data_IF_821754739287
#
_entry.id   IF_821754739287
#
_cell.length_a   1.000
_cell.length_b   1.000
_cell.length_c   1.000
_cell.angle_alpha   90.00
_cell.angle_beta   90.00
_cell.angle_gamma   90.00
#
_symmetry.space_group_name_H-M   'P 1'
#
loop_
_entity.id
_entity.type
_entity.pdbx_description
1 polymer ?
#
# COMPACT_ATOMS: atom_id res chain seq x y z
N UNK A 1 9.47 16.39 -12.31
CA UNK A 1 8.32 16.07 -11.33
C UNK A 1 8.85 15.95 -10.13
N UNK A 2 8.65 16.78 -8.86
CA UNK A 2 9.15 16.31 -7.80
C UNK A 2 8.94 15.19 -6.97
N UNK A 3 9.43 14.42 -5.83
CA UNK A 3 9.04 13.31 -5.33
C UNK A 3 7.40 13.30 -4.41
N UNK A 4 7.10 14.83 -4.12
CA UNK A 4 5.87 15.09 -3.56
C UNK A 4 4.90 14.92 -4.63
N UNK A 5 5.04 15.98 -5.72
CA UNK A 5 4.13 15.47 -6.76
C UNK A 5 3.55 13.77 -6.89
N UNK A 6 4.87 12.91 -7.32
CA UNK A 6 4.25 11.23 -7.29
C UNK A 6 3.65 11.08 -6.43
N UNK A 7 4.47 11.39 -5.19
CA UNK A 7 3.45 10.90 -3.78
C UNK A 7 2.36 11.54 -3.74
N UNK A 8 1.72 12.56 -4.16
CA UNK A 8 0.11 13.03 -4.08
C UNK A 8 -0.99 12.30 -4.95
N UNK A 9 0.01 12.03 -5.95
CA UNK A 9 -0.80 11.18 -7.09
C UNK A 9 -1.04 9.95 -6.68
N UNK A 10 -0.01 9.39 -6.41
CA UNK A 10 0.34 8.02 -5.63
C UNK A 10 -0.79 7.72 -4.78
N UNK A 11 -0.79 8.55 -2.89
CA UNK A 11 -1.80 8.80 -2.44
C UNK A 11 -3.56 8.33 -2.94
N UNK A 12 -3.67 9.39 -3.84
CA UNK A 12 -4.92 9.80 -4.60
C UNK A 12 -5.35 8.47 -5.21
N UNK A 13 -4.44 7.85 -5.85
CA UNK A 13 -5.09 6.22 -6.52
C UNK A 13 -5.10 5.42 -5.99
N UNK A 14 -4.21 4.93 -4.69
CA UNK A 14 -4.40 4.15 -3.67
C UNK A 14 -6.04 4.31 -2.67
N UNK A 15 -6.11 5.35 -2.14
CA UNK A 15 -6.85 6.24 -1.69
C UNK A 15 -8.33 5.66 -2.25
N UNK A 16 -8.57 5.99 -3.76
CA UNK A 16 -9.51 5.17 -4.47
C UNK A 16 -9.45 3.89 -4.89
N UNK A 17 -8.28 3.05 -5.15
CA UNK A 17 -8.47 1.64 -4.95
C UNK A 17 -8.78 0.94 -3.60
N UNK A 18 -8.77 2.02 -2.49
CA UNK A 18 -9.58 1.47 -1.54
C UNK A 18 -10.52 1.35 -1.45
N UNK A 19 -11.58 2.09 -1.81
CA UNK A 19 -13.20 2.40 -2.14
C UNK A 19 -13.35 1.53 -2.85
N UNK A 20 -12.49 0.81 -4.12
CA UNK A 20 -13.26 -0.12 -4.69
C UNK A 20 -13.24 -1.40 -4.32
N UNK A 21 -11.90 -1.62 -3.61
CA UNK A 21 -11.58 -2.54 -3.17
C UNK A 21 -13.03 -3.13 -1.97
N UNK A 22 -13.01 -2.03 -1.04
CA UNK A 22 -13.96 -2.24 -0.14
C UNK A 22 -15.80 -2.77 -1.06
N UNK A 23 -15.72 -1.81 -1.89
CA UNK A 23 -16.95 -2.14 -3.01
C UNK A 23 -17.21 -3.95 -3.65
N UNK A 24 -15.80 -4.09 -4.09
CA UNK A 24 -15.62 -4.97 -4.79
C UNK A 24 -15.26 -6.54 -3.86
N UNK A 25 -15.15 -6.18 -2.16
CA UNK A 25 -15.79 -7.26 -1.26
C UNK A 25 -16.69 -7.78 -1.09
N UNK A 26 -16.92 -9.17 -0.92
CA UNK A 26 -17.77 -9.80 -1.15
C UNK A 26 -17.99 -10.59 0.38
N UNK A 27 -18.89 -10.06 1.51
CA UNK A 27 -18.51 -11.06 2.99
C UNK A 27 -19.37 -12.77 2.85
N UNK A 28 -20.03 -12.80 1.63
CA UNK A 28 -20.61 -13.66 1.96
C UNK A 28 -19.45 -15.01 1.16
N UNK A 29 -18.63 -14.14 0.11
CA UNK A 29 -17.66 -15.05 -0.62
C UNK A 29 -16.41 -15.47 -0.08
N UNK A 30 -16.05 -16.61 0.47
CA UNK A 30 -15.04 -17.25 0.99
C UNK A 30 -13.70 -16.76 0.23
N UNK A 31 -13.92 -16.49 -0.98
CA UNK A 31 -13.00 -16.25 -2.12
C UNK A 31 -12.84 -15.15 -1.99
N UNK A 32 -13.43 -14.13 -1.84
CA UNK A 32 -13.37 -12.86 -2.32
C UNK A 32 -12.04 -12.29 -2.86
N UNK A 33 -11.27 -12.48 -1.27
CA UNK A 33 -10.05 -11.65 -1.47
C UNK A 33 -8.96 -12.27 -2.71
N UNK A 34 -9.04 -13.74 -2.73
CA UNK A 34 -8.18 -14.25 -3.78
C UNK A 34 -8.57 -13.72 -5.38
N UNK A 35 -10.26 -13.74 -5.27
CA UNK A 35 -10.79 -12.92 -6.53
C UNK A 35 -9.94 -11.63 -7.39
N UNK A 36 -10.08 -10.22 -5.53
CA UNK A 36 -9.28 -9.22 -5.78
C UNK A 36 -7.85 -9.73 -6.43
N UNK A 37 -7.06 -10.51 -5.43
CA UNK A 37 -5.86 -11.18 -5.97
C UNK A 37 -5.62 -11.34 -7.50
N UNK A 38 -6.51 -12.05 -8.21
CA UNK A 38 -6.40 -12.15 -9.30
C UNK A 38 -6.76 -11.36 -10.30
N UNK A 39 -7.31 -10.58 -10.29
CA UNK A 39 -7.50 -8.83 -10.80
C UNK A 39 -6.61 -7.71 -10.85
N UNK A 40 -5.49 -7.79 -9.36
CA UNK A 40 -4.62 -7.10 -9.31
C UNK A 40 -3.37 -7.67 -10.17
N UNK A 41 -3.22 -9.12 -9.66
CA UNK A 41 -2.01 -9.84 -11.05
C UNK A 41 -2.14 -9.53 -12.02
N UNK A 42 -3.29 -9.52 -12.93
CA UNK A 42 -3.84 -9.38 -14.11
C UNK A 42 -3.38 -7.89 -14.41
N UNK A 43 -3.94 -6.74 -13.68
CA UNK A 43 -3.42 -4.99 -14.45
C UNK A 43 -2.38 -5.07 -14.11
N UNK A 44 -1.36 -5.30 -12.87
CA UNK A 44 -0.04 -5.16 -12.43
C UNK A 44 0.96 -6.02 -13.96
N UNK A 45 0.13 -6.98 -14.45
CA UNK A 45 1.13 -7.94 -15.34
C UNK A 45 1.35 -7.33 -16.75
N UNK A 46 -0.29 -7.41 -17.02
CA UNK A 46 -0.45 -6.09 -18.46
C UNK A 46 0.76 -4.96 -18.07
N UNK A 47 0.54 -4.54 -16.94
CA UNK A 47 1.38 -3.32 -16.73
C UNK A 47 2.84 -3.68 -17.38
N UNK A 48 3.26 -4.47 -16.40
CA UNK A 48 4.45 -4.98 -16.68
C UNK A 48 4.92 -4.96 -18.44
N UNK A 49 4.03 -5.82 -18.68
CA UNK A 49 4.48 -6.21 -20.12
C UNK A 49 4.33 -5.01 -21.02
N UNK A 50 3.85 -3.92 -21.01
CA UNK A 50 3.29 -2.91 -21.67
C UNK A 50 4.35 -1.79 -21.52
N UNK A 51 5.14 -1.87 -20.33
CA UNK A 51 6.60 -1.33 -19.70
C UNK A 51 7.81 -1.82 -20.03
N UNK A 52 7.66 -3.33 -20.41
CA UNK A 52 9.23 -3.97 -20.74
C UNK A 52 10.06 -3.42 -22.12
N UNK A 53 9.30 -2.69 -23.02
CA UNK A 53 10.05 -2.73 -23.78
C UNK A 53 10.94 -0.91 -23.84
N UNK A 54 10.63 -0.30 -22.70
CA UNK A 54 10.98 1.11 -21.99
C UNK A 54 11.95 0.29 -20.67
N UNK A 55 12.02 -0.65 -20.70
CA UNK A 55 13.37 -1.45 -19.34
C UNK A 55 14.28 -0.55 -19.93
N UNK A 56 15.10 -0.27 -19.15
CA UNK A 56 16.86 -0.27 -19.34
C UNK A 56 17.74 -1.50 -19.06
N UNK A 57 17.14 -1.99 -17.70
CA UNK A 57 18.27 -3.16 -17.85
C UNK A 57 17.75 -4.85 -17.80
N UNK A 58 16.22 -4.79 -17.98
CA UNK A 58 15.72 -6.14 -18.01
C UNK A 58 15.87 -6.52 -19.47
N UNK A 59 15.48 -5.29 -20.33
CA UNK A 59 15.82 -5.68 -21.85
C UNK A 59 17.07 -6.45 -22.73
N UNK A 60 18.29 -5.97 -21.78
CA UNK A 60 19.42 -6.17 -22.66
C UNK A 60 19.57 -7.40 -21.30
N UNK A 61 18.86 -8.28 -20.86
CA UNK A 61 18.98 -9.21 -19.66
C UNK A 61 19.69 -10.64 -21.44
N UNK A 62 20.40 -10.96 -21.30
CA UNK A 62 21.31 -11.90 -21.99
C UNK A 62 20.65 -13.31 -22.16
N UNK A 63 20.41 -14.10 -20.65
CA UNK A 63 19.54 -15.11 -20.57
C UNK A 63 18.59 -14.97 -19.78
N UNK A 64 17.62 -15.90 -19.77
CA UNK A 64 16.57 -16.14 -18.54
C UNK A 64 17.04 -16.13 -17.07
N UNK A 65 18.33 -16.52 -17.43
CA UNK A 65 19.00 -16.99 -15.77
C UNK A 65 19.08 -15.61 -15.04
N UNK A 66 19.62 -14.82 -15.87
CA UNK A 66 20.15 -13.42 -15.56
C UNK A 66 18.63 -12.51 -14.95
N UNK A 67 17.54 -12.65 -15.76
CA UNK A 67 16.16 -12.08 -15.45
C UNK A 67 15.61 -12.80 -14.32
N UNK A 68 15.81 -14.29 -13.86
CA UNK A 68 15.61 -14.92 -13.07
C UNK A 68 16.23 -14.48 -11.71
N UNK A 69 17.40 -14.37 -12.25
CA UNK A 69 18.07 -13.39 -11.20
C UNK A 69 17.92 -12.37 -10.13
N UNK A 70 17.63 -11.49 -11.45
CA UNK A 70 16.90 -10.48 -11.02
C UNK A 70 15.56 -9.93 -10.07
N UNK A 71 14.83 -10.91 -10.58
CA UNK A 71 13.22 -11.72 -9.78
C UNK A 71 13.32 -11.73 -8.83
N UNK A 72 14.70 -12.95 -8.88
CA UNK A 72 14.85 -13.49 -7.48
C UNK A 72 15.47 -12.90 -5.70
N UNK A 73 16.38 -11.91 -6.69
CA UNK A 73 16.68 -10.65 -5.69
C UNK A 73 15.36 -9.59 -5.18
N UNK A 74 14.62 -9.39 -6.43
CA UNK A 74 13.31 -8.51 -5.82
C UNK A 74 12.55 -8.90 -4.82
N UNK A 75 12.45 -10.49 -5.54
CA UNK A 75 11.43 -10.92 -4.74
C UNK A 75 11.36 -10.80 -3.01
N UNK A 76 12.02 -11.05 -2.23
CA UNK A 76 11.66 -10.01 -0.73
C UNK A 76 10.62 -9.06 -0.71
N UNK A 77 10.98 -8.23 -1.13
CA UNK A 77 9.94 -6.97 -1.47
C UNK A 77 8.52 -7.27 -1.97
N UNK A 78 8.32 -8.17 -2.70
CA UNK A 78 7.14 -8.49 -3.58
C UNK A 78 6.84 -9.20 -2.90
N UNK A 79 7.24 -10.14 -2.31
CA UNK A 79 6.41 -11.08 -1.72
C UNK A 79 6.05 -10.61 -0.23
N UNK A 80 6.36 -10.08 0.17
CA UNK A 80 5.73 -8.83 1.38
C UNK A 80 4.54 -8.03 1.17
N UNK A 81 5.03 -7.41 -0.15
CA UNK A 81 3.28 -6.67 -0.57
C UNK A 81 2.55 -8.06 -0.84
N UNK A 82 2.96 -8.96 -1.47
CA UNK A 82 1.62 -10.14 -2.11
C UNK A 82 0.82 -10.01 -0.81
N UNK A 83 1.97 -10.78 -0.11
CA UNK A 83 1.12 -11.18 1.42
C UNK A 83 0.52 -10.63 2.07
N UNK A 84 0.79 -8.75 2.54
CA UNK A 84 0.15 -7.83 3.04
C UNK A 84 -1.62 -7.68 2.34
N UNK A 85 -0.75 -7.64 1.06
CA UNK A 85 -2.21 -7.22 0.31
C UNK A 85 -3.04 -8.15 0.25
N UNK A 86 -3.22 -9.89 0.05
CA UNK A 86 -3.71 -11.40 0.65
C UNK A 86 -4.83 -10.57 1.52
N UNK A 87 -3.61 -10.49 2.77
CA UNK A 87 -4.62 -10.32 3.96
C UNK A 87 -4.99 -9.12 4.53
N UNK A 88 -5.33 -8.36 3.75
CA UNK A 88 -5.85 -6.57 3.56
C UNK A 88 -7.10 -7.14 3.17
N UNK A 89 -7.11 -7.66 2.10
CA UNK A 89 -7.96 -7.68 1.00
C UNK A 89 -8.85 -8.86 1.91
N UNK A 90 -8.42 -9.81 2.83
CA UNK A 90 -9.37 -10.62 4.00
C UNK A 90 -10.01 -9.89 4.66
N UNK A 91 -9.03 -9.12 4.94
CA UNK A 91 -9.40 -8.00 6.19
C UNK A 91 -10.79 -7.39 6.18
N UNK A 92 -10.78 -6.34 4.63
CA UNK A 92 -12.27 -6.25 4.16
C UNK A 92 -13.72 -6.76 3.97
N UNK A 93 -13.17 -8.22 4.32
CA UNK A 93 -14.62 -9.02 4.52
C UNK A 93 -15.40 -8.61 5.84
N UNK A 94 -14.06 -8.68 6.60
CA UNK A 94 -15.13 -8.65 8.36
C UNK A 94 -14.86 -6.96 8.94
N UNK A 95 -13.89 -5.79 8.58
CA UNK A 95 -13.89 -4.80 9.01
C UNK A 95 -14.62 -3.67 7.88
N UNK A 96 -15.03 -2.48 8.47
CA UNK A 96 -14.83 -1.31 7.37
C UNK A 96 -13.64 -0.82 6.91
N UNK A 97 -13.51 0.15 5.96
CA UNK A 97 -12.51 0.56 5.39
C UNK A 97 -12.16 1.75 6.14
N UNK A 98 -12.70 2.44 6.90
CA UNK A 98 -12.52 3.56 7.83
C UNK A 98 -11.67 2.70 8.97
N UNK A 99 -11.80 1.92 9.43
CA UNK A 99 -11.34 1.07 10.49
C UNK A 99 -9.50 0.65 9.70
N UNK A 100 -9.90 -0.42 8.46
CA UNK A 100 -8.91 -1.46 8.10
C UNK A 100 -7.95 -0.17 7.34
N UNK A 101 -8.09 0.90 6.83
CA UNK A 101 -7.43 1.71 5.91
C UNK A 101 -6.47 2.23 6.86
N UNK A 102 -6.75 3.35 8.18
CA UNK A 102 -5.56 3.49 8.86
C UNK A 102 -4.46 2.69 9.41
N UNK A 103 -5.05 1.48 10.23
CA UNK A 103 -4.42 0.56 11.06
C UNK A 103 -3.11 -0.05 10.03
N UNK A 104 -3.83 -0.74 8.46
CA UNK A 104 -2.62 -0.77 7.79
C UNK A 104 -1.54 0.68 7.07
N UNK A 105 -1.85 1.44 7.21
CA UNK A 105 -1.38 2.46 6.82
C UNK A 105 -0.43 2.92 7.93
N UNK A 106 -0.55 2.68 8.77
CA UNK A 106 0.55 3.27 9.95
C UNK A 106 1.92 2.34 9.88
N UNK A 107 1.91 1.13 8.16
CA UNK A 107 3.30 0.39 7.75
C UNK A 107 4.17 1.79 7.34
N UNK A 108 3.54 3.13 6.53
CA UNK A 108 4.61 4.21 6.22
C UNK A 108 5.41 4.67 7.03
N UNK A 109 4.74 4.81 8.60
CA UNK A 109 5.46 5.80 9.76
C UNK A 109 6.80 4.54 10.44
N UNK A 110 6.47 3.10 10.16
CA UNK A 110 7.22 2.22 10.14
C UNK A 110 7.99 2.02 9.41
N UNK A 111 8.00 1.88 8.14
CA UNK A 111 9.32 1.38 6.94
C UNK A 111 9.69 2.98 6.66
N UNK A 112 9.83 4.48 7.01
CA UNK A 112 10.56 5.45 6.91
C UNK A 112 11.64 5.39 8.39
N UNK A 113 11.03 4.95 9.71
CA UNK A 113 12.36 4.62 10.93
C UNK A 113 13.15 3.64 10.23
N UNK A 114 12.51 2.34 9.67
CA UNK A 114 13.39 1.12 9.47
C UNK A 114 14.46 1.75 8.16
N UNK A 115 14.00 2.30 6.96
CA UNK A 115 14.70 2.80 6.03
C UNK A 115 15.83 3.95 7.04
N UNK A 116 15.28 4.87 7.49
CA UNK A 116 16.30 6.08 8.57
C UNK A 116 17.70 5.07 9.21
N UNK A 117 16.93 4.00 9.80
CA UNK A 117 17.79 3.00 10.58
C UNK A 117 18.99 2.15 9.73
N UNK A 118 18.55 1.85 8.82
CA UNK A 118 19.41 1.11 7.42
C UNK A 118 20.23 1.90 7.27
N UNK A 119 19.62 3.06 6.90
CA UNK A 119 20.76 4.06 5.67
C UNK A 119 22.14 5.06 7.46
N UNK A 120 21.63 4.93 8.18
CA UNK A 120 22.51 5.41 9.49
C UNK A 120 23.44 4.21 9.85
N UNK A 121 22.81 3.03 9.72
CA UNK A 121 23.72 1.65 10.00
C UNK A 121 25.02 1.68 9.20
N UNK A 122 24.38 1.73 7.60
CA UNK A 122 25.35 1.93 6.88
C UNK A 122 26.24 3.03 6.28
N UNK A 123 26.05 4.21 7.32
CA UNK A 123 27.26 5.29 7.45
C UNK A 123 26.39 6.08 5.92
N UNK A 124 25.50 6.34 5.52
CA UNK A 124 24.79 7.18 4.32
C UNK A 124 24.40 8.67 5.18
N UNK A 125 24.07 8.17 6.13
CA UNK A 125 23.24 9.11 7.20
C UNK A 125 24.03 9.55 8.32
N UNK A 126 25.07 10.65 8.22
CA UNK A 126 25.06 10.91 10.17
C UNK A 126 24.21 11.41 11.25
N UNK A 127 23.49 11.89 11.23
CA UNK A 127 22.41 12.26 12.00
C UNK A 127 20.92 12.32 11.16
N UNK A 128 19.90 12.45 12.03
CA UNK A 128 18.56 13.12 11.42
C UNK A 128 18.45 14.29 10.99
N UNK A 129 19.42 15.66 11.60
CA UNK A 129 18.87 16.56 11.16
C UNK A 129 19.89 17.32 9.97
N UNK A 130 20.68 15.31 9.60
CA UNK A 130 21.71 16.03 8.47
C UNK A 130 20.55 15.46 6.84
N UNK A 131 19.98 14.29 7.35
CA UNK A 131 18.94 13.85 6.30
C UNK A 131 17.55 14.50 6.66
N UNK A 132 16.93 15.62 6.78
CA UNK A 132 15.65 16.03 7.17
C UNK A 132 16.07 17.26 7.59
N UNK A 133 15.31 18.43 6.43
CA UNK A 133 15.05 19.80 7.10
C UNK A 133 14.00 20.07 8.16
N UNK A 134 14.02 21.25 8.62
CA UNK A 134 12.58 21.37 9.86
C UNK A 134 11.71 21.04 9.46
N UNK A 135 11.04 21.74 8.30
CA UNK A 135 10.03 21.20 7.24
C UNK A 135 9.80 20.23 7.52
N UNK A 136 10.40 19.16 6.97
CA UNK A 136 10.18 17.62 6.74
C UNK A 136 10.06 17.07 7.83
N UNK A 137 11.00 17.24 9.14
CA UNK A 137 10.63 16.74 10.37
C UNK A 137 9.43 16.99 10.92
N UNK A 138 8.46 18.65 10.92
CA UNK A 138 7.41 18.87 11.52
C UNK A 138 6.65 17.89 10.72
N UNK A 139 6.28 17.85 9.21
CA UNK A 139 5.38 17.85 8.11
C UNK A 139 4.97 16.19 8.53
N UNK A 140 6.31 15.11 8.53
CA UNK A 140 6.21 14.05 8.67
C UNK A 140 5.85 13.35 9.55
N UNK A 141 6.51 14.30 11.24
CA UNK A 141 5.76 13.99 12.40
C UNK A 141 3.94 14.06 12.59
N UNK A 142 3.63 14.66 11.77
CA UNK A 142 2.43 15.36 12.30
C UNK A 142 1.24 14.46 11.22
N UNK A 143 2.12 13.92 9.97
CA UNK A 143 1.30 13.00 9.15
C UNK A 143 1.54 11.21 9.99
N UNK A 144 2.48 11.21 10.68
CA UNK A 144 2.93 9.95 11.44
C UNK A 144 1.83 10.11 12.77
N UNK A 145 2.27 11.00 13.76
CA UNK A 145 1.14 10.81 14.80
C UNK A 145 -0.62 10.85 13.89
N UNK A 146 -1.34 11.49 13.04
CA UNK A 146 -2.17 11.59 12.80
C UNK A 146 -2.89 10.42 12.18
N UNK A 147 -1.59 10.00 11.53
CA UNK A 147 -2.30 8.42 11.18
C UNK A 147 -2.32 7.10 12.41
N UNK A 148 -1.58 7.56 12.95
CA UNK A 148 -1.07 6.33 13.85
C UNK A 148 -2.23 6.88 15.50
N UNK A 149 -2.97 8.13 15.51
CA UNK A 149 -3.46 8.58 16.24
C UNK A 149 -4.99 8.33 15.59
N UNK A 150 -5.31 8.08 14.28
CA UNK A 150 -6.80 7.61 13.33
C UNK A 150 -6.50 5.92 13.63
N UNK A 151 -5.52 5.07 13.75
CA UNK A 151 -5.56 3.96 14.21
C UNK A 151 -5.80 3.45 15.43
N UNK A 152 -5.40 4.64 16.39
CA UNK A 152 -5.87 4.24 18.05
C UNK A 152 -7.03 4.60 17.72
N UNK A 153 -8.01 5.66 17.43
CA UNK A 153 -9.25 5.45 17.56
C UNK A 153 -9.78 4.66 17.03
N UNK A 154 -9.90 4.29 15.89
CA UNK A 154 -10.14 2.95 15.49
C UNK A 154 -9.95 1.65 16.30
N UNK A 155 -9.40 1.42 16.49
CA UNK A 155 -9.35 0.05 17.35
C UNK A 155 -9.96 0.22 18.84
N UNK A 156 -10.32 1.93 19.59
CA UNK A 156 -11.11 1.74 20.53
C UNK A 156 -12.78 1.46 20.30
N UNK A 157 -12.54 2.39 18.87
CA UNK A 157 -14.00 2.06 18.40
C UNK A 157 -14.52 0.69 18.13
N UNK A 158 -13.67 0.16 17.80
CA UNK A 158 -14.00 -1.34 17.35
C UNK A 158 -14.34 -2.07 18.35
N UNK A 159 -13.10 -2.02 19.76
CA UNK A 159 -13.25 -2.84 20.86
C UNK A 159 -14.69 -2.09 21.32
N UNK A 160 -15.65 -1.30 21.33
CA UNK A 160 -16.43 -0.91 22.03
C UNK A 160 -17.73 -1.21 21.13
N UNK A 161 -17.96 -1.77 19.75
CA UNK A 161 -18.66 -2.08 19.26
C UNK A 161 -19.00 -4.06 19.18
N UNK A 162 -17.62 -4.33 19.74
CA UNK A 162 -17.50 -6.09 20.16
C UNK A 162 -18.47 -6.13 21.38
N UNK A 163 -18.85 -5.30 21.99
CA UNK A 163 -19.52 -5.59 23.30
C UNK A 163 -21.58 -5.76 22.88
N UNK A 164 -21.79 -5.34 21.69
CA UNK A 164 -22.67 -5.67 20.92
C UNK A 164 -23.52 -7.14 20.56
N UNK A 165 -24.39 -7.15 20.38
CA UNK A 165 -25.02 -8.29 20.48
C UNK A 165 -24.72 -9.23 19.01
N UNK A 166 -24.30 -10.20 19.09
CA UNK A 166 -23.19 -11.17 18.07
C UNK A 166 -23.96 -11.13 16.65
N UNK A 167 -25.14 -11.07 16.49
CA UNK A 167 -26.11 -11.08 15.17
C UNK A 167 -25.32 -11.41 13.72
N UNK A 168 -24.66 -9.75 13.57
CA UNK A 168 -24.14 -9.76 12.24
C UNK A 168 -22.40 -10.63 12.21
N UNK A 169 -22.57 -11.05 10.88
CA UNK A 169 -21.19 -11.73 10.73
C UNK A 169 -20.06 -11.02 10.92
N UNK A 170 -19.73 -9.82 10.39
CA UNK A 170 -18.69 -8.73 10.81
C UNK A 170 -18.06 -8.93 12.55
N UNK A 171 -18.91 -8.85 13.19
CA UNK A 171 -18.68 -9.63 14.54
C UNK A 171 -18.41 -10.75 14.86
N UNK A 172 -18.23 -11.60 14.29
CA UNK A 172 -18.34 -13.26 14.31
C UNK A 172 -16.49 -13.59 14.90
N UNK A 173 -16.01 -12.76 14.13
CA UNK A 173 -14.04 -12.88 14.77
C UNK A 173 -14.13 -11.65 15.98
N UNK A 174 -14.45 -10.50 16.37
CA UNK A 174 -14.62 -9.63 17.23
C UNK A 174 -12.96 -8.82 16.83
N UNK A 175 -12.49 -9.11 18.42
CA UNK A 175 -11.37 -8.57 18.29
C UNK A 175 -9.61 -9.37 17.28
N UNK A 176 -10.66 -10.63 16.68
CA UNK A 176 -9.28 -11.29 15.98
C UNK A 176 -9.32 -10.34 14.65
N UNK A 177 -10.67 -10.18 14.19
CA UNK A 177 -10.49 -9.15 12.82
C UNK A 177 -9.40 -8.35 13.00
N UNK A 178 -8.58 -7.45 14.25
CA UNK A 178 -7.69 -6.05 14.12
C UNK A 178 -6.61 -7.38 13.44
N UNK A 179 -5.91 -8.38 13.81
CA UNK A 179 -5.31 -9.55 12.99
C UNK A 179 -4.79 -8.90 12.08
N UNK A 180 -6.19 -8.52 10.79
CA UNK A 180 -5.49 -8.83 9.31
C UNK A 180 -4.75 -7.38 9.32
N UNK A 181 -5.74 -6.26 9.67
CA UNK A 181 -5.07 -4.88 9.26
C UNK A 181 -3.60 -4.67 9.79
N UNK A 182 -3.04 -5.25 10.95
CA UNK A 182 -2.06 -5.35 11.81
C UNK A 182 -0.68 -6.23 10.62
N UNK A 183 -1.12 -7.57 10.70
CA UNK A 183 -0.74 -8.73 9.64
C UNK A 183 0.24 -7.76 8.41
N UNK A 184 -1.06 -6.93 7.59
CA UNK A 184 -0.91 -6.00 6.89
C UNK A 184 0.29 -5.38 6.94
N UNK A 185 0.14 -4.46 8.10
CA UNK A 185 0.80 -3.60 8.25
C UNK A 185 2.81 -4.11 8.29
N UNK A 186 2.31 -5.04 9.14
CA UNK A 186 4.08 -5.91 9.70
C UNK A 186 4.58 -6.31 8.44
N UNK A 187 4.32 -6.67 7.50
CA UNK A 187 4.81 -7.14 6.03
C UNK A 187 4.79 -5.76 5.16
N UNK A 188 3.65 -5.04 4.60
CA UNK A 188 3.86 -3.78 4.07
C UNK A 188 5.11 -3.19 5.04
N UNK A 189 5.23 -3.02 5.90
CA UNK A 189 6.57 -2.25 5.96
C UNK A 189 7.97 -2.74 6.30
N UNK A 190 7.68 -4.24 5.73
CA UNK A 190 9.25 -4.84 5.10
C UNK A 190 9.37 -4.70 4.08
N UNK A 191 7.97 -4.38 3.24
CA UNK A 191 7.67 -4.57 1.67
C UNK A 191 8.05 -3.14 1.29
N UNK A 192 8.13 -2.19 1.98
CA UNK A 192 8.14 -0.62 1.80
C UNK A 192 9.49 -0.11 2.32
N UNK A 193 9.93 -0.86 2.99
CA UNK A 193 11.52 -0.64 3.41
C UNK A 193 12.47 -0.93 2.65
N UNK A 194 12.32 -2.62 1.69
CA UNK A 194 13.00 -3.06 0.93
C UNK A 194 13.22 -2.39 -0.20
N UNK A 195 11.85 -1.99 -0.21
CA UNK A 195 11.81 -1.01 -2.12
C UNK A 195 12.44 -0.09 -1.64
N UNK A 196 12.51 1.10 -1.08
CA UNK A 196 12.93 2.46 -0.56
C UNK A 196 14.93 1.65 -0.23
N UNK A 197 15.28 0.68 -0.06
CA UNK A 197 16.48 0.31 0.29
C UNK A 197 17.15 -0.25 -1.08
N UNK A 198 16.14 -0.88 -1.72
CA UNK A 198 16.46 -1.49 -3.25
C UNK A 198 16.93 -0.02 -4.37
N UNK A 199 15.87 0.55 -4.25
CA UNK A 199 15.65 1.66 -5.14
C UNK A 199 17.01 2.79 -4.93
N UNK A 200 17.81 2.78 -3.67
CA UNK A 200 18.90 3.47 -3.50
C UNK A 200 20.04 3.66 -4.40
N UNK A 201 20.39 4.61 -5.14
CA UNK A 201 21.22 4.14 -6.23
C UNK A 201 23.08 3.55 -5.02
N UNK A 202 23.21 3.74 -4.34
CA UNK A 202 24.65 3.50 -3.93
C UNK A 202 24.29 2.09 -2.86
N UNK A 203 23.16 1.67 -2.51
CA UNK A 203 23.33 0.23 -1.48
C UNK A 203 21.84 -0.69 -2.19
N UNK A 204 21.38 0.01 -3.37
CA UNK A 204 20.16 -0.64 -4.09
C UNK A 204 20.85 -1.93 -5.34
N UNK A 205 20.10 -2.36 -6.04
CA UNK A 205 20.14 -3.27 -6.92
C UNK A 205 20.51 -2.63 -8.15
N UNK A 206 20.83 -1.10 -8.30
CA UNK A 206 21.26 -0.70 -9.58
C UNK A 206 19.96 -0.92 -10.97
N UNK A 207 18.62 -1.12 -10.70
CA UNK A 207 17.35 -0.94 -11.00
C UNK A 207 16.86 -0.06 -11.42
N UNK A 208 16.48 0.37 -12.47
CA UNK A 208 15.49 1.75 -12.80
C UNK A 208 13.83 1.72 -12.31
N UNK A 209 13.70 2.64 -11.79
CA UNK A 209 11.63 2.77 -11.69
C UNK A 209 11.24 1.43 -12.94
N UNK A 210 11.33 1.87 -13.51
CA UNK A 210 10.17 0.83 -14.99
C UNK A 210 11.19 -0.58 -14.21
N UNK A 211 12.62 -1.11 -14.47
CA UNK A 211 12.59 -2.05 -13.63
C UNK A 211 11.80 -3.12 -12.68
N UNK A 212 11.81 -1.74 -11.50
CA UNK A 212 11.15 -2.36 -10.31
C UNK A 212 9.37 -2.99 -10.85
N UNK A 213 9.00 -1.51 -11.33
CA UNK A 213 7.81 -1.87 -11.95
C UNK A 213 7.48 -2.81 -12.66
N UNK A 214 8.28 -3.63 -13.30
CA UNK A 214 8.16 -4.82 -13.68
C UNK A 214 8.09 -5.54 -13.22
N UNK A 215 9.19 -5.78 -12.17
CA UNK A 215 9.49 -7.21 -11.57
C UNK A 215 8.51 -6.95 -10.46
N UNK A 216 7.88 -6.00 -9.75
CA UNK A 216 7.23 -6.31 -9.10
C UNK A 216 5.68 -6.87 -9.97
N UNK A 217 5.60 -6.14 -10.90
CA UNK A 217 4.02 -6.68 -11.71
C UNK A 217 4.09 -8.01 -12.12
N UNK A 218 5.31 -8.61 -12.73
CA UNK A 218 5.64 -9.89 -13.16
C UNK A 218 5.26 -10.70 -11.57
N UNK A 219 5.96 -10.64 -10.40
CA UNK A 219 5.72 -11.34 -9.22
C UNK A 219 4.34 -10.84 -8.92
N UNK A 220 3.14 -10.29 -8.79
CA UNK A 220 1.74 -10.36 -8.80
C UNK A 220 1.12 -10.50 -9.83
N UNK A 221 1.68 -11.04 -10.80
CA UNK A 221 0.97 -11.51 -12.48
C UNK A 221 0.78 -12.99 -11.43
N UNK A 222 2.43 -13.80 -11.22
CA UNK A 222 2.21 -15.09 -10.56
C UNK A 222 1.27 -15.81 -9.60
N UNK A 223 1.48 -14.69 -8.38
CA UNK A 223 0.52 -14.71 -7.68
C UNK A 223 -1.16 -14.52 -7.92
N UNK A 224 -1.20 -13.96 -8.68
CA UNK A 224 -2.68 -13.91 -9.45
C UNK A 224 -3.11 -15.06 -9.84
N UNK A 225 -2.43 -15.30 -10.76
CA UNK A 225 -2.26 -17.19 -11.65
C UNK A 225 -2.27 -17.71 -10.16
N UNK A 226 -1.62 -18.17 -9.51
CA UNK A 226 -1.91 -18.68 -7.89
C UNK A 226 -2.64 -18.70 -7.60
N UNK A 227 -3.49 -18.03 -7.56
CA UNK A 227 -5.01 -17.73 -6.92
C UNK A 227 -5.69 -18.06 -7.77
N UNK A 228 -5.85 -17.52 -8.86
CA UNK A 228 -6.95 -18.15 -9.87
C UNK A 228 -6.54 -19.98 -10.34
N UNK A 229 -5.78 -20.90 -10.23
CA UNK A 229 -5.19 -21.66 -9.82
C UNK A 229 -6.28 -22.28 -9.01
N UNK A 230 -5.89 -21.94 -7.84
CA UNK A 230 -6.52 -22.09 -6.73
C UNK A 230 -8.00 -22.66 -6.69
N UNK A 231 -8.51 -20.99 -7.47
CA UNK A 231 -10.15 -21.53 -7.55
C UNK A 231 -10.94 -22.15 -8.25
N UNK A 232 -9.95 -22.51 -9.54
CA UNK A 232 -10.13 -23.90 -10.29
C UNK A 232 -10.30 -25.13 -9.89
N UNK A 233 -9.30 -25.42 -9.02
CA UNK A 233 -8.80 -26.79 -8.41
C UNK A 233 -10.06 -26.99 -7.56
N UNK A 234 -10.08 -25.73 -6.48
CA UNK A 234 -11.16 -25.88 -5.54
C UNK A 234 -12.77 -25.88 -6.00
N UNK A 235 -12.71 -25.84 -7.45
CA UNK A 235 -14.14 -25.56 -7.85
C UNK A 235 -14.68 -24.12 -7.38
N UNK A 236 -14.43 -23.45 -6.79
CA UNK A 236 -14.94 -21.84 -6.53
C UNK A 236 -15.75 -21.31 -7.73
N UNK A 237 -16.82 -21.08 -7.66
CA UNK A 237 -17.43 -20.43 -9.08
C UNK A 237 -16.48 -19.01 -9.46
N UNK A 238 -15.69 -18.49 -10.48
CA UNK A 238 -15.73 -17.42 -10.49
C UNK A 238 -15.47 -17.09 -11.76
N UNK A 239 -16.53 -15.98 -12.17
CA UNK A 239 -16.79 -15.20 -13.87
C UNK A 239 -16.36 -13.78 -13.86
N UNK A 240 -14.83 -14.25 -14.33
CA UNK A 240 -14.41 -12.28 -13.76
C UNK A 240 -15.02 -11.41 -14.71
N UNK A 241 -15.92 -11.67 -16.07
CA UNK A 241 -16.45 -10.97 -16.66
C UNK A 241 -17.90 -10.59 -16.35
N UNK A 242 -18.05 -10.70 -14.94
CA UNK A 242 -19.59 -10.44 -14.33
C UNK A 242 -19.58 -9.10 -13.70
N UNK A 243 -20.49 -8.33 -13.72
CA UNK A 243 -20.38 -7.18 -13.54
C UNK A 243 -20.08 -7.06 -11.89
N UNK A 244 -20.63 -7.21 -11.36
CA UNK A 244 -20.19 -7.84 -10.06
C UNK A 244 -18.30 -7.75 -9.71
N UNK A 245 -17.82 -8.13 -10.44
CA UNK A 245 -16.45 -8.06 -10.43
C UNK A 245 -15.52 -7.38 -10.99
N UNK A 246 -16.47 -6.22 -11.50
CA UNK A 246 -16.11 -4.55 -12.14
C UNK A 246 -15.66 -3.54 -11.28
N UNK A 247 -15.63 -3.55 -9.92
CA UNK A 247 -15.03 -2.82 -8.95
C UNK A 247 -13.60 -3.32 -8.47
N UNK A 248 -13.65 -5.02 -8.32
CA UNK A 248 -12.03 -5.46 -8.36
C UNK A 248 -11.17 -4.73 -9.37
N UNK A 249 -11.95 -4.78 -10.41
CA UNK A 249 -11.35 -4.46 -11.79
C UNK A 249 -10.31 -3.12 -11.77
N UNK A 250 -11.73 -2.17 -11.45
CA UNK A 250 -11.37 -0.75 -10.98
C UNK A 250 -10.35 -0.32 -10.16
N UNK A 251 -10.39 -1.23 -8.93
CA UNK A 251 -9.73 -0.86 -7.51
C UNK A 251 -8.32 -1.44 -8.24
N UNK A 252 -7.73 -2.39 -8.91
CA UNK A 252 -6.71 -3.05 -9.42
C UNK A 252 -5.85 -1.48 -10.80
N UNK A 253 -6.70 -1.53 -11.19
CA UNK A 253 -6.10 -0.19 -12.21
C UNK A 253 -5.81 1.32 -11.32
N UNK A 254 -6.73 1.39 -9.87
CA UNK A 254 -6.31 2.38 -9.14
C UNK A 254 -5.13 2.02 -8.48
N UNK A 255 -5.25 0.83 -8.44
CA UNK A 255 -3.99 0.65 -7.41
C UNK A 255 -2.68 0.43 -8.54
N UNK A 256 -2.61 -0.04 -9.42
CA UNK A 256 -1.80 0.01 -10.29
C UNK A 256 -0.97 1.68 -10.60
N UNK A 257 -2.04 2.11 -11.01
CA UNK A 257 -1.73 3.40 -11.07
C UNK A 257 -0.80 4.36 -9.92
N UNK A 258 -1.51 4.27 -8.61
CA UNK A 258 -1.01 4.64 -7.84
C UNK A 258 0.63 4.02 -7.36
N UNK A 259 0.82 2.75 -7.71
CA UNK A 259 2.15 2.13 -7.73
C UNK A 259 3.14 2.57 -8.31
N UNK A 260 3.03 2.88 -10.06
CA UNK A 260 3.67 3.60 -10.72
C UNK A 260 4.37 4.66 -9.92
N UNK A 261 3.00 5.77 -9.84
CA UNK A 261 4.21 6.80 -9.33
C UNK A 261 4.77 6.45 -7.61
N UNK A 262 4.09 5.71 -7.07
CA UNK A 262 4.55 5.21 -5.35
C UNK A 262 6.50 4.93 -6.03
N UNK A 263 6.60 4.00 -6.91
CA UNK A 263 7.86 3.85 -7.43
C UNK A 263 8.90 5.12 -7.60
N UNK A 264 8.45 6.30 -8.45
CA UNK A 264 9.07 7.30 -8.58
C UNK A 264 9.18 8.39 -7.34
N UNK A 265 8.42 8.13 -6.49
CA UNK A 265 8.11 8.91 -5.07
C UNK A 265 9.24 7.81 -4.09
N UNK A 266 9.43 7.28 -4.25
CA UNK A 266 10.42 6.11 -3.50
C UNK A 266 11.79 6.00 -4.03
N UNK A 267 12.30 6.28 -5.29
CA UNK A 267 13.39 6.42 -5.96
C UNK A 267 13.85 7.50 -5.43
N UNK A 268 13.07 8.82 -5.26
CA UNK A 268 13.84 10.04 -4.79
C UNK A 268 13.84 10.55 -3.41
N UNK A 269 13.17 9.85 -2.81
CA UNK A 269 13.17 10.56 -1.04
C UNK A 269 12.45 9.46 -0.76
N UNK A 270 12.81 8.21 -0.19
CA UNK A 270 11.67 7.09 0.08
C UNK A 270 11.88 7.44 1.76
N UNK A 271 12.27 7.84 2.32
CA UNK A 271 12.02 7.98 4.32
C UNK A 271 11.06 9.47 3.91
N UNK A 272 10.53 10.16 3.16
CA UNK A 272 9.64 11.33 2.98
C UNK A 272 8.14 10.81 2.62
N UNK A 273 8.44 9.91 1.23
CA UNK A 273 7.14 9.14 0.39
C UNK A 273 6.74 8.57 1.46
N UNK A 274 7.54 7.25 2.00
CA UNK A 274 6.36 6.36 2.82
C UNK A 274 5.52 7.05 3.05
N UNK A 275 5.54 7.70 4.62
CA UNK A 275 4.74 8.15 5.39
C UNK A 275 3.60 8.89 4.89
N UNK A 276 4.35 9.70 3.62
CA UNK A 276 3.28 10.99 2.94
C UNK A 276 2.18 10.05 2.07
N UNK A 277 2.84 8.81 1.25
CA UNK A 277 2.02 7.81 0.44
C UNK A 277 1.02 7.44 1.42
N UNK A 278 1.83 6.71 2.12
CA UNK A 278 0.57 5.76 3.86
C UNK A 278 -0.97 6.73 3.89
N UNK A 279 -0.76 7.90 4.10
CA UNK A 279 -1.53 9.32 4.45
C UNK A 279 -2.68 8.66 3.42
N UNK A 280 -2.56 8.02 2.34
CA UNK A 280 -4.02 7.97 1.55
C UNK A 280 -5.18 7.37 2.25
N UNK A 281 -4.82 6.90 3.55
CA UNK A 281 -6.02 6.07 4.32
C UNK A 281 -7.09 7.75 4.65
N UNK A 282 -6.75 8.65 4.78
CA UNK A 282 -7.28 9.97 4.53
C UNK A 282 -8.51 10.06 3.83
N UNK A 283 -7.80 9.58 2.43
CA UNK A 283 -8.51 9.85 1.28
C UNK A 283 -9.65 8.75 1.12
N UNK A 284 -9.27 7.41 2.17
CA UNK A 284 -10.28 6.48 2.05
C UNK A 284 -11.17 6.57 3.11
N UNK A 285 -10.84 6.97 4.32
CA UNK A 285 -12.08 7.24 5.11
C UNK A 285 -12.71 8.53 4.53
N UNK A 286 -12.40 9.48 3.92
CA UNK A 286 -13.60 10.51 3.20
C UNK A 286 -14.42 10.20 2.37
N UNK A 287 -13.75 8.89 1.58
CA UNK A 287 -14.65 8.53 0.35
C UNK A 287 -15.33 6.99 1.03
N UNK A 288 -14.87 6.63 1.54
CA UNK A 288 -15.60 5.52 2.67
C UNK A 288 -17.65 6.40 3.34
N UNK A 289 -17.22 7.04 4.10
CA UNK A 289 -18.60 8.28 4.31
C UNK A 289 -19.02 8.49 3.09
N UNK A 290 -18.45 9.02 1.84
CA UNK A 290 -19.49 9.71 0.64
C UNK A 290 -19.97 8.74 0.05
N UNK A 291 -19.23 7.40 -0.48
CA UNK A 291 -20.07 6.50 -1.26
C UNK A 291 -20.55 5.46 -0.41
N UNK A 292 -19.66 4.73 0.75
CA UNK A 292 -20.20 3.33 1.10
C UNK A 292 -21.16 4.02 2.15
N UNK A 293 -21.02 5.29 2.62
CA UNK A 293 -22.27 6.06 3.77
C UNK A 293 -22.22 5.16 5.25
N UNK A 294 -20.57 4.95 5.60
CA UNK A 294 -20.02 4.67 6.72
C UNK A 294 -20.02 5.99 7.43
N UNK A 295 -20.31 6.03 8.59
CA UNK A 295 -20.65 7.34 10.00
C UNK A 295 -19.10 7.17 10.60
N UNK A 296 -17.94 7.83 10.12
CA UNK A 296 -16.91 7.89 10.71
C UNK A 296 -17.55 9.45 12.07
N UNK A 297 -16.62 8.50 13.17
CA UNK A 297 -16.70 9.16 14.49
C UNK A 297 -16.45 10.95 14.38
N UNK A 298 -16.71 11.84 15.33
CA UNK A 298 -16.26 12.59 15.11
C UNK A 298 -14.87 13.06 15.57
N UNK A 299 -14.36 12.18 16.61
CA UNK A 299 -12.66 11.91 16.94
C UNK A 299 -11.55 11.48 15.71
N UNK A 300 -12.40 10.60 14.51
CA UNK A 300 -11.48 10.61 13.19
C UNK A 300 -10.45 12.03 12.48
N UNK A 301 -12.06 12.56 12.16
CA UNK A 301 -11.72 14.23 11.60
C UNK A 301 -10.73 15.19 12.39
N UNK A 302 -10.54 14.68 14.02
CA UNK A 302 -9.73 15.20 14.38
C UNK A 302 -8.29 15.10 14.16
N UNK A 303 -8.12 13.43 14.48
CA UNK A 303 -6.99 13.05 13.32
C UNK A 303 -6.18 13.58 12.34
N UNK A 304 -7.30 13.56 10.84
CA UNK A 304 -7.10 13.87 9.73
C UNK A 304 -6.23 15.46 9.74
N UNK A 305 -6.84 16.12 9.99
CA UNK A 305 -6.02 17.77 10.28
C UNK A 305 -4.70 17.33 10.37
N UNK A 306 -3.71 17.09 11.51
CA UNK A 306 -2.27 17.18 11.15
C UNK A 306 -1.55 16.07 10.18
N UNK A 307 -2.31 15.56 9.93
CA UNK A 307 -2.12 14.92 8.60
C UNK A 307 -2.53 16.04 7.55
N UNK A 308 -3.24 16.44 7.25
CA UNK A 308 -3.45 17.35 6.15
C UNK A 308 -2.37 18.81 6.13
N UNK A 309 -2.06 19.27 7.64
CA UNK A 309 -1.36 19.89 7.66
C UNK A 309 0.36 19.41 7.36
N UNK A 310 0.35 18.25 7.66
CA UNK A 310 1.76 17.54 7.44
C UNK A 310 1.98 17.42 5.82
N UNK A 311 0.96 17.21 5.18
CA UNK A 311 1.67 17.21 4.03
C UNK A 311 1.62 18.22 3.31
N UNK A 312 1.08 19.35 3.55
CA UNK A 312 1.19 20.68 3.20
C UNK A 312 2.54 21.26 3.85
N UNK A 313 2.98 20.95 4.93
CA UNK A 313 4.36 21.88 5.36
C UNK A 313 5.58 20.90 4.17
N UNK A 314 4.93 19.29 4.12
CA UNK A 314 6.70 18.57 2.94
C UNK A 314 6.44 19.55 1.84
N UNK A 315 4.87 19.75 1.00
CA UNK A 315 4.71 20.84 -0.23
C UNK A 315 5.47 22.09 0.03
N UNK A 316 5.49 22.51 1.19
CA UNK A 316 6.14 23.76 0.96
C UNK A 316 7.95 23.57 1.17
N UNK A 317 8.23 22.10 1.58
CA UNK A 317 9.71 22.04 1.89
C UNK A 317 10.43 21.86 0.86
N UNK A 318 9.52 21.38 -0.19
CA UNK A 318 10.01 20.72 -1.39
C UNK A 318 10.05 21.79 -2.21
N UNK A 319 9.00 23.31 -2.33
CA UNK A 319 8.84 24.15 -2.87
C UNK A 319 10.02 25.11 -2.76
N UNK A 320 10.62 24.76 -1.21
CA UNK A 320 11.47 26.17 -0.98
C UNK A 320 12.90 25.08 -1.58
N UNK A 321 12.88 24.19 -1.21
CA UNK A 321 14.12 23.38 -1.69
C UNK A 321 14.37 23.23 -3.39
N UNK A 322 13.97 23.76 -4.12
CA UNK A 322 13.66 23.32 -5.37
C UNK A 322 13.68 25.19 -6.11
#
# INVERSE_FOLDING_TARGET
>A
MSWFLFALISLLGWGFADLFYKEGSDEEDSCSHLKIAVWVGLVMGVCAFALFPFSETLKDCSSLRDFLKMMLQYSPASLCYIISMVIGYAGLRYLELSIVSPVQNASGALSAVAMFLFFLFRGRIASFTEAFGTLDIIGTVLIVVGVLALAFVEQRLSRAETELPKEDRRYRFGALALLFPLLYCLFDTCGTAADGIILDEETGLGLGEIDIIILYGITFLLAGLGCFLYLLIKKKPYQPFRKSEWPKAVAACCEEFGQVFYVYAMAKSPMLAAPMVASYCIVSVLLSRIFLKEKPEKSKYACIFPVIAGIVLLGISEGLAG
#
